data_IF_843046754344
#
_entry.id   IF_843046754344
#
_cell.length_a   1.000
_cell.length_b   1.000
_cell.length_c   1.000
_cell.angle_alpha   90.00
_cell.angle_beta   90.00
_cell.angle_gamma   90.00
#
_symmetry.space_group_name_H-M   'P 1'
#
loop_
_entity.id
_entity.type
_entity.pdbx_description
1 polymer ?
#
# COMPACT_ATOMS: atom_id res chain seq x y z
N UNK A 1 12.45 -9.48 8.25
CA UNK A 1 11.18 -9.67 7.72
C UNK A 1 11.07 -10.86 7.06
N UNK A 2 12.41 -11.51 6.56
CA UNK A 2 12.45 -13.10 6.17
C UNK A 2 11.70 -14.15 6.38
N UNK A 3 11.34 -14.43 7.66
CA UNK A 3 11.05 -15.31 8.34
C UNK A 3 9.55 -15.47 7.86
N UNK A 4 9.14 -13.88 7.97
CA UNK A 4 7.54 -13.71 8.08
C UNK A 4 6.98 -13.89 6.56
N UNK A 5 7.94 -13.86 5.42
CA UNK A 5 7.97 -13.74 4.18
C UNK A 5 7.81 -15.14 4.09
N UNK A 6 8.42 -16.18 4.43
CA UNK A 6 8.86 -17.48 4.40
C UNK A 6 7.14 -18.14 4.70
N UNK A 7 7.32 -17.99 6.07
CA UNK A 7 5.61 -18.65 7.04
C UNK A 7 4.51 -18.05 5.56
N UNK A 8 4.75 -17.09 5.52
CA UNK A 8 3.11 -16.12 4.62
C UNK A 8 3.08 -17.39 3.05
N UNK A 9 4.65 -17.41 2.54
CA UNK A 9 4.63 -17.93 1.40
C UNK A 9 4.06 -19.50 1.02
N UNK A 10 4.63 -19.80 2.11
CA UNK A 10 3.74 -21.38 2.84
C UNK A 10 2.59 -21.69 2.80
N UNK A 11 2.11 -20.48 3.26
CA UNK A 11 0.70 -20.53 4.01
C UNK A 11 -0.27 -19.96 2.43
N UNK A 12 0.56 -19.55 1.26
CA UNK A 12 -0.82 -18.23 0.68
C UNK A 12 -0.92 -17.31 0.69
N UNK A 13 -0.54 -16.72 1.98
CA UNK A 13 -0.66 -15.43 2.70
C UNK A 13 -0.45 -13.94 1.71
N UNK A 14 0.88 -14.05 1.09
CA UNK A 14 1.25 -13.43 0.11
C UNK A 14 1.05 -12.75 -1.15
N UNK A 15 0.83 -11.52 -1.48
CA UNK A 15 0.65 -11.01 -2.93
C UNK A 15 1.76 -10.14 -2.65
N UNK A 16 2.25 -10.26 -4.33
CA UNK A 16 3.33 -9.36 -4.96
C UNK A 16 2.18 -8.46 -6.14
N UNK A 17 2.72 -6.91 -6.13
CA UNK A 17 1.97 -6.12 -7.18
C UNK A 17 2.77 -5.33 -7.59
N UNK A 18 2.49 -4.72 -8.96
CA UNK A 18 2.83 -3.65 -9.72
C UNK A 18 1.76 -3.41 -10.20
N UNK A 19 1.92 -1.83 -10.19
CA UNK A 19 0.35 -1.60 -11.03
C UNK A 19 0.60 -0.53 -12.44
N UNK A 20 0.44 -0.47 -12.91
CA UNK A 20 0.16 0.15 -14.52
C UNK A 20 -0.06 1.68 -14.60
N UNK A 21 0.29 2.81 -14.39
CA UNK A 21 -0.30 4.18 -13.99
C UNK A 21 -1.65 4.04 -14.63
N UNK A 22 -2.71 4.66 -13.36
CA UNK A 22 -3.94 4.47 -14.02
C UNK A 22 -4.93 3.31 -13.43
N UNK A 23 -4.22 2.37 -13.34
CA UNK A 23 -4.90 1.02 -13.23
C UNK A 23 -5.17 0.72 -11.89
N UNK A 24 -5.96 -0.15 -11.41
CA UNK A 24 -7.05 -0.43 -10.50
C UNK A 24 -6.68 -2.40 -10.11
N UNK A 25 -6.09 -2.49 -9.27
CA UNK A 25 -6.08 -3.96 -8.88
C UNK A 25 -6.93 -4.69 -7.92
N UNK A 26 -7.49 -5.61 -8.03
CA UNK A 26 -7.98 -5.73 -6.71
C UNK A 26 -8.23 -7.45 -6.28
N UNK A 27 -7.42 -7.52 -5.02
CA UNK A 27 -7.26 -9.19 -4.25
C UNK A 27 -7.92 -9.49 -3.81
N UNK A 28 -7.96 -10.89 -3.47
CA UNK A 28 -9.00 -11.24 -2.19
C UNK A 28 -8.31 -11.68 -1.24
N UNK A 29 -8.06 -11.62 -0.03
CA UNK A 29 -7.57 -11.89 1.12
C UNK A 29 -8.43 -12.69 1.77
N UNK A 30 -8.11 -13.74 2.94
CA UNK A 30 -8.95 -13.98 3.85
C UNK A 30 -10.43 -13.18 4.74
N UNK A 31 -11.41 -13.27 4.23
CA UNK A 31 -12.06 -12.25 4.70
C UNK A 31 -12.34 -11.29 3.76
N UNK A 32 -11.29 -10.24 3.78
CA UNK A 32 -11.29 -8.71 2.97
C UNK A 32 -10.95 -8.74 1.51
N UNK A 33 -11.61 -8.12 0.72
CA UNK A 33 -10.70 -7.66 -0.54
C UNK A 33 -9.90 -6.27 -0.57
N UNK A 34 -9.36 -6.28 -1.01
CA UNK A 34 -8.28 -5.22 -1.40
C UNK A 34 -8.17 -4.32 -2.45
N UNK A 35 -8.24 -3.29 -2.62
CA UNK A 35 -8.54 -2.46 -3.71
C UNK A 35 -7.01 -1.79 -3.85
N UNK A 36 -6.51 -1.90 -4.62
CA UNK A 36 -4.80 -1.10 -4.75
C UNK A 36 -4.82 -0.34 -6.02
N UNK A 37 -4.55 1.49 -5.99
CA UNK A 37 -4.42 2.38 -6.71
C UNK A 37 -2.71 2.80 -6.27
N UNK A 38 -2.85 3.60 -7.91
CA UNK A 38 -1.37 4.37 -7.73
C UNK A 38 -1.56 5.93 -6.65
N UNK A 39 -1.31 5.87 -5.56
CA UNK A 39 -1.31 7.10 -4.44
C UNK A 39 -1.26 8.23 -5.33
N UNK A 40 -0.63 8.80 -6.16
CA UNK A 40 0.05 9.94 -7.19
C UNK A 40 -1.18 10.03 -8.00
N UNK A 41 -1.53 8.99 -8.45
CA UNK A 41 -2.83 9.19 -9.80
C UNK A 41 -3.65 9.62 -9.50
N UNK A 42 -4.16 8.80 -7.90
CA UNK A 42 -5.56 8.88 -7.46
C UNK A 42 -5.41 10.31 -6.64
N UNK A 43 -4.21 11.45 -6.09
CA UNK A 43 -4.38 12.42 -6.09
C UNK A 43 -4.79 13.47 -7.32
N UNK A 44 -3.77 13.06 -8.06
CA UNK A 44 -4.00 14.04 -9.25
C UNK A 44 -5.21 13.88 -9.63
N UNK A 45 -6.16 12.80 -9.97
CA UNK A 45 -7.80 12.59 -10.51
C UNK A 45 -8.19 13.63 -9.57
N UNK A 46 -7.89 13.61 -8.31
CA UNK A 46 -9.06 14.01 -7.63
C UNK A 46 -8.92 15.76 -6.92
N UNK A 47 -7.23 16.03 -7.44
CA UNK A 47 -7.26 17.50 -7.84
C UNK A 47 -8.02 18.34 -8.90
N UNK A 48 -7.79 17.26 -10.04
CA UNK A 48 -8.77 17.81 -11.23
C UNK A 48 -9.87 17.58 -11.32
N UNK A 49 -10.53 16.59 -10.72
CA UNK A 49 -12.33 16.90 -10.59
C UNK A 49 -12.50 17.83 -9.23
N UNK A 50 -11.30 18.69 -8.68
CA UNK A 50 -11.61 19.55 -8.24
C UNK A 50 -11.62 21.19 -8.74
N UNK A 51 -11.36 21.42 -9.54
CA UNK A 51 -10.62 22.12 -10.41
C UNK A 51 -9.46 22.49 -9.85
N UNK A 52 -8.98 21.91 -9.34
CA UNK A 52 -7.42 22.52 -9.15
C UNK A 52 -5.96 22.00 -10.28
N UNK A 53 -5.48 22.68 -10.45
CA UNK A 53 -3.97 22.41 -11.60
C UNK A 53 -3.40 20.92 -10.78
N UNK A 54 -2.88 19.99 -10.79
CA UNK A 54 -2.31 18.96 -10.63
C UNK A 54 -0.81 19.45 -10.08
N UNK A 55 -0.11 19.24 -8.74
CA UNK A 55 0.88 19.43 -8.55
C UNK A 55 2.24 18.94 -9.79
N UNK A 56 3.14 19.87 -9.91
CA UNK A 56 3.95 19.54 -11.15
C UNK A 56 4.65 17.69 -9.87
N UNK A 57 5.00 17.10 -10.97
CA UNK A 57 5.92 15.92 -10.56
C UNK A 57 7.25 16.32 -10.01
N UNK A 58 7.24 16.11 -8.58
CA UNK A 58 9.20 16.60 -8.48
C UNK A 58 9.62 15.17 -8.19
N UNK A 59 9.02 13.78 -8.06
CA UNK A 59 9.48 12.65 -7.75
C UNK A 59 11.00 12.54 -8.66
N UNK A 60 12.09 12.40 -8.63
CA UNK A 60 13.44 12.44 -9.05
C UNK A 60 13.77 11.22 -9.76
N UNK A 61 13.87 11.30 -11.07
CA UNK A 61 14.20 10.09 -11.84
C UNK A 61 15.83 10.40 -11.84
N UNK A 62 16.24 9.74 -10.81
CA UNK A 62 18.26 8.89 -11.18
C UNK A 62 18.45 8.97 -11.76
N UNK A 63 18.99 9.19 -12.99
CA UNK A 63 19.93 8.70 -14.02
C UNK A 63 20.64 8.11 -13.48
N UNK A 64 20.78 6.60 -13.63
CA UNK A 64 22.09 6.36 -13.12
C UNK A 64 23.20 6.66 -14.08
N UNK A 65 23.53 7.17 -15.15
CA UNK A 65 24.41 7.41 -15.80
C UNK A 65 24.55 9.00 -16.52
N UNK A 66 25.12 9.77 -16.41
CA UNK A 66 25.22 10.79 -17.50
C UNK A 66 25.04 10.44 -18.91
N UNK A 67 24.31 9.85 -19.44
CA UNK A 67 23.97 9.48 -20.72
C UNK A 67 22.34 9.75 -21.27
N UNK A 68 22.05 10.88 -22.40
CA UNK A 68 21.30 10.69 -23.01
C UNK A 68 20.03 10.15 -23.64
N UNK A 69 20.97 8.23 -23.80
CA UNK A 69 20.54 7.36 -24.34
C UNK A 69 20.16 6.21 -22.96
N UNK A 70 20.59 6.70 -22.39
CA UNK A 70 20.29 5.44 -20.96
C UNK A 70 19.29 5.63 -20.43
N UNK A 71 18.24 4.06 -20.95
CA UNK A 71 16.59 4.21 -20.33
C UNK A 71 16.14 4.84 -19.08
N UNK A 72 15.56 5.84 -18.94
CA UNK A 72 14.96 5.82 -17.48
C UNK A 72 14.92 4.47 -16.40
N UNK A 73 15.66 3.68 -16.29
CA UNK A 73 15.42 2.03 -15.12
C UNK A 73 15.27 2.49 -14.06
N UNK A 74 14.79 3.32 -13.71
CA UNK A 74 13.75 4.21 -12.37
C UNK A 74 12.18 3.22 -12.84
N UNK A 75 11.83 2.20 -12.22
CA UNK A 75 10.74 1.87 -12.43
C UNK A 75 10.10 2.43 -11.22
N UNK A 76 8.90 3.66 -11.65
CA UNK A 76 8.15 4.59 -10.70
C UNK A 76 6.88 4.01 -10.28
N UNK A 77 6.59 3.03 -11.27
CA UNK A 77 4.94 2.17 -10.83
C UNK A 77 4.91 2.45 -9.80
N UNK A 78 3.53 2.39 -8.95
CA UNK A 78 2.90 1.64 -7.46
C UNK A 78 3.38 0.66 -7.24
N UNK A 79 4.05 0.06 -6.40
CA UNK A 79 4.00 -1.08 -6.29
C UNK A 79 4.03 -1.74 -4.96
N UNK A 80 4.44 -3.05 -4.67
CA UNK A 80 4.32 -3.74 -3.00
C UNK A 80 4.14 -4.83 -3.22
N UNK A 81 4.31 -5.39 -1.76
CA UNK A 81 4.10 -6.80 -1.14
C UNK A 81 3.19 -7.01 -0.43
N UNK A 82 1.91 -7.50 -0.09
CA UNK A 82 0.96 -7.40 0.93
C UNK A 82 1.30 -9.06 1.61
N UNK A 83 1.13 -8.54 3.18
CA UNK A 83 1.67 -9.94 3.87
C UNK A 83 0.04 -10.21 4.61
N UNK A 84 -0.52 -11.09 4.57
CA UNK A 84 -1.67 -11.15 5.68
C UNK A 84 -0.92 -12.40 7.04
N UNK A 85 -1.40 -11.32 7.88
CA UNK A 85 -0.56 -12.19 9.21
C UNK A 85 -1.64 -12.75 10.13
N UNK A 86 -3.11 -12.17 10.34
CA UNK A 86 -4.30 -13.26 10.92
C UNK A 86 -4.91 -12.71 9.98
N UNK A 87 -6.57 -12.98 10.47
CA UNK A 87 -7.88 -12.29 9.39
C UNK A 87 -8.10 -10.68 9.58
N UNK A 88 -7.71 -10.19 10.65
CA UNK A 88 -7.54 -8.01 10.77
C UNK A 88 -6.35 -7.92 10.82
N UNK A 89 -4.84 -8.57 10.16
CA UNK A 89 -3.93 -7.53 10.41
C UNK A 89 -3.49 -8.39 9.65
N UNK A 90 -2.68 -7.12 8.58
CA UNK A 90 -1.54 -7.25 7.50
C UNK A 90 -0.92 -6.52 7.55
N UNK A 91 0.65 -6.98 6.98
CA UNK A 91 1.64 -5.52 6.46
C UNK A 91 1.80 -5.32 5.31
N UNK A 92 1.69 -4.30 5.12
CA UNK A 92 1.68 -3.70 3.45
C UNK A 92 3.57 -2.83 3.54
N UNK A 93 4.33 -3.39 2.35
CA UNK A 93 5.51 -3.30 2.07
C UNK A 93 5.41 -2.42 0.54
N UNK A 94 5.65 -1.54 0.08
CA UNK A 94 5.41 -0.86 -1.14
C UNK A 94 5.93 0.53 -1.06
N UNK A 95 5.83 1.04 -2.16
CA UNK A 95 5.56 2.46 -2.76
C UNK A 95 4.46 2.95 -3.63
N UNK A 96 3.95 4.44 -3.15
CA UNK A 96 3.07 4.72 -4.00
C UNK A 96 1.77 4.44 -3.69
N UNK A 97 1.08 3.68 -3.37
CA UNK A 97 0.16 2.65 -3.05
C UNK A 97 -1.19 3.52 -1.93
N UNK A 98 -2.37 3.56 -2.90
CA UNK A 98 -3.22 3.66 -2.07
C UNK A 98 -4.40 2.56 -1.85
N UNK A 99 -4.60 2.13 -1.21
CA UNK A 99 -5.27 0.99 -0.69
C UNK A 99 -6.86 1.19 0.13
N UNK A 100 -7.47 0.07 -0.22
CA UNK A 100 -9.26 0.82 0.43
C UNK A 100 -9.17 -1.22 0.92
N UNK A 101 -10.13 -1.03 1.59
CA UNK A 101 -10.56 -2.76 2.56
C UNK A 101 -12.16 -2.85 2.64
N UNK A 102 -12.88 -3.54 1.42
CA UNK A 102 -14.04 -4.06 1.68
C UNK A 102 -14.24 -5.74 2.50
N UNK A 103 -15.08 -5.88 2.74
CA UNK A 103 -15.46 -7.24 3.29
C UNK A 103 -15.67 -8.32 2.28
N UNK A 104 -15.07 -9.47 2.21
CA UNK A 104 -14.91 -10.15 0.77
C UNK A 104 -16.54 -10.70 0.94
N UNK A 105 -17.29 -10.70 1.50
CA UNK A 105 -18.78 -11.08 1.90
C UNK A 105 -19.90 -10.36 1.87
N UNK A 106 -19.19 -8.86 1.91
CA UNK A 106 -20.13 -7.64 1.63
C UNK A 106 -20.97 -7.27 2.82
N UNK A 107 -21.12 -8.37 3.94
CA UNK A 107 -21.81 -8.08 4.76
C UNK A 107 -21.46 -7.27 6.33
N UNK A 108 -21.27 -6.31 6.05
CA UNK A 108 -20.79 -5.34 6.89
C UNK A 108 -19.48 -4.22 6.69
N UNK A 109 -18.88 -3.52 7.58
CA UNK A 109 -17.83 -2.50 7.31
C UNK A 109 -16.59 -3.05 7.87
N UNK A 110 -15.42 -2.37 6.77
CA UNK A 110 -14.22 -2.64 7.46
C UNK A 110 -13.54 -1.57 7.11
N UNK A 111 -13.13 -1.13 8.23
CA UNK A 111 -12.37 -0.10 8.88
C UNK A 111 -10.67 -0.09 9.46
N UNK A 112 -10.13 0.35 9.12
CA UNK A 112 -8.67 0.74 9.31
C UNK A 112 -8.55 1.16 10.85
N UNK A 113 -8.44 0.44 12.16
CA UNK A 113 -8.45 0.75 12.86
C UNK A 113 -7.21 1.25 13.84
N UNK A 114 -5.92 0.94 13.27
CA UNK A 114 -4.61 1.41 13.45
C UNK A 114 -3.63 1.06 12.41
N UNK A 115 -2.60 1.86 11.83
CA UNK A 115 -1.91 1.87 11.50
C UNK A 115 -0.53 2.19 11.87
N UNK A 116 0.56 1.59 11.90
CA UNK A 116 1.88 1.62 12.19
C UNK A 116 2.87 1.83 11.64
N UNK A 117 3.82 2.73 10.91
CA UNK A 117 4.98 2.42 10.01
C UNK A 117 5.96 1.77 11.11
N UNK A 118 6.84 1.04 10.50
CA UNK A 118 8.10 0.52 11.20
C UNK A 118 8.93 -0.64 10.58
N UNK A 119 9.51 -1.29 11.13
CA UNK A 119 10.83 -2.13 10.46
C UNK A 119 10.31 -4.00 11.12
N UNK A 120 11.34 -4.62 10.09
CA UNK A 120 10.82 -6.28 10.87
C UNK A 120 12.52 -6.68 11.64
N UNK A 121 12.98 -6.67 12.46
CA UNK A 121 14.54 -6.73 12.82
C UNK A 121 14.19 -8.58 13.39
N UNK A 122 15.32 -9.25 12.78
CA UNK A 122 15.33 -10.58 13.14
C UNK A 122 13.91 -11.83 13.05
N UNK A 123 13.03 -11.32 12.36
CA UNK A 123 11.45 -11.51 12.41
C UNK A 123 10.68 -10.96 13.26
N UNK A 124 10.83 -10.41 14.14
CA UNK A 124 10.06 -9.28 15.07
C UNK A 124 9.61 -8.56 14.17
N UNK A 125 8.36 -7.78 14.07
CA UNK A 125 8.09 -6.27 14.41
C UNK A 125 8.50 -5.54 15.41
N UNK A 126 9.19 -3.94 14.45
CA UNK A 126 9.95 -3.23 15.42
C UNK A 126 8.81 -1.91 15.38
N UNK A 127 8.46 -1.64 16.29
CA UNK A 127 7.61 -0.57 15.84
C UNK A 127 8.14 1.03 15.61
N UNK A 128 7.65 1.46 14.66
CA UNK A 128 8.16 3.34 14.53
C UNK A 128 6.80 4.03 14.74
N UNK A 129 6.15 5.03 13.37
CA UNK A 129 5.55 5.77 13.67
C UNK A 129 4.23 5.63 13.58
N UNK A 130 3.24 5.64 14.80
CA UNK A 130 1.43 5.86 14.59
C UNK A 130 1.38 6.71 13.40
N UNK A 131 0.79 6.28 12.17
CA UNK A 131 -0.13 7.24 11.20
C UNK A 131 -1.59 7.52 11.85
N UNK A 132 -1.59 8.59 11.97
CA UNK A 132 -2.87 9.47 12.11
C UNK A 132 -3.63 10.41 11.72
N UNK A 133 -4.79 10.87 11.30
CA UNK A 133 -5.50 11.67 10.84
C UNK A 133 -4.91 11.88 9.58
N UNK A 134 -4.54 13.40 9.17
CA UNK A 134 -4.23 13.36 7.78
C UNK A 134 -3.15 12.44 7.36
N UNK A 135 -2.01 12.25 8.39
CA UNK A 135 -1.27 10.87 7.72
C UNK A 135 -1.87 9.59 7.05
N UNK A 136 -3.09 9.20 7.40
CA UNK A 136 -3.44 7.90 6.97
C UNK A 136 -3.86 8.60 5.62
N UNK A 137 -3.79 9.58 5.33
CA UNK A 137 -4.37 9.74 3.45
C UNK A 137 -2.92 9.35 2.67
N UNK A 138 -1.75 8.84 3.16
CA UNK A 138 -1.12 8.24 2.20
C UNK A 138 0.20 7.09 3.56
N UNK A 139 -0.54 5.88 3.66
CA UNK A 139 -0.13 5.18 4.51
C UNK A 139 1.44 4.53 3.76
N UNK A 140 1.97 4.32 3.06
CA UNK A 140 3.13 4.50 2.19
C UNK A 140 3.74 5.62 1.77
N UNK A 141 5.39 6.15 1.96
CA UNK A 141 5.95 6.79 1.26
C UNK A 141 6.05 6.82 -0.62
N UNK A 142 5.70 7.69 -1.51
CA UNK A 142 5.80 7.81 -2.61
C UNK A 142 7.33 8.03 -3.47
N UNK A 143 8.23 7.99 -2.74
CA UNK A 143 9.74 8.29 -3.18
C UNK A 143 10.70 7.08 -3.33
N UNK A 144 10.46 6.16 -1.65
CA UNK A 144 11.08 5.42 -1.39
C UNK A 144 10.02 4.02 -0.80
N UNK A 145 10.59 2.87 -0.60
CA UNK A 145 9.71 1.67 -0.43
C UNK A 145 9.42 2.02 1.53
N UNK A 146 8.44 2.00 1.94
CA UNK A 146 8.02 1.73 3.19
C UNK A 146 7.35 0.80 3.84
N UNK A 147 7.19 0.14 4.92
CA UNK A 147 6.75 -0.72 5.34
C UNK A 147 5.74 -0.28 6.73
N UNK A 148 4.23 -0.64 6.59
CA UNK A 148 3.08 -0.27 7.14
C UNK A 148 2.51 -2.02 7.55
N UNK A 149 2.26 -1.63 9.34
CA UNK A 149 1.27 -2.96 9.96
C UNK A 149 -0.22 -2.09 10.09
N UNK A 150 -1.17 -2.86 9.49
CA UNK A 150 -2.41 -2.71 9.25
C UNK A 150 -3.27 -3.32 10.33
N UNK A 151 -4.23 -2.66 10.98
CA UNK A 151 -5.03 -3.52 11.66
C UNK A 151 -6.37 -2.93 11.35
N UNK A 152 -7.17 -4.08 11.18
CA UNK A 152 -8.65 -3.78 10.77
C UNK A 152 -9.50 -4.07 11.55
N UNK A 153 -10.65 -3.35 11.91
CA UNK A 153 -11.68 -3.71 13.09
C UNK A 153 -12.78 -3.84 11.91
N UNK A 154 -13.68 -5.06 12.18
CA UNK A 154 -14.99 -5.38 10.97
C UNK A 154 -15.92 -5.50 12.20
N UNK A 155 -17.31 -3.99 11.78
CA UNK A 155 -18.49 -4.29 12.35
C UNK A 155 -19.42 -4.65 11.18
N UNK A 156 -20.19 -5.44 11.75
CA UNK A 156 -21.55 -5.95 11.82
C UNK A 156 -22.36 -4.68 11.10
N UNK A 157 -23.23 -4.30 9.39
CA UNK A 157 -23.82 -3.48 9.55
C UNK A 157 -25.50 -4.16 10.31
N UNK A 158 -25.36 -3.13 11.60
CA UNK A 158 -26.75 -3.44 12.40
C UNK A 158 -27.78 -2.90 11.32
N UNK A 159 -28.93 -4.03 11.20
CA UNK A 159 -30.01 -3.59 10.15
C UNK A 159 -31.23 -3.19 11.72
#
# INVERSE_FOLDING_TARGET
MLPVIAEAQARGTIHGFVLEPGTTETLNLVNVRVTLRGAHETLQKKLVDMGVPPPVDRRIKQAQTDSPLAPDMTDMRPSGLIVQLSENELVLVGRDVDIDFTLADRKGEVEISRVEEGAYQNGNWVPGQILNGDQRLRLLPSDRYGIVKIKLLRSATQR
#
